data_IF_460023681572
#
_entry.id   IF_460023681572
#
_cell.length_a   1.000
_cell.length_b   1.000
_cell.length_c   1.000
_cell.angle_alpha   90.00
_cell.angle_beta   90.00
_cell.angle_gamma   90.00
#
_symmetry.space_group_name_H-M   'P 1'
#
loop_
_entity.id
_entity.type
_entity.pdbx_description
1 polymer ?
#
# COMPACT_ATOMS: atom_id res chain seq x y z
N UNK A 1 -15.18 24.41 19.00
CA UNK A 1 -14.23 23.19 19.45
C UNK A 1 -13.38 22.94 18.52
N UNK A 2 -12.22 23.52 17.90
CA UNK A 2 -11.09 22.84 17.21
C UNK A 2 -10.48 21.79 17.95
N UNK A 3 -10.63 20.56 17.04
CA UNK A 3 -9.75 19.28 17.48
C UNK A 3 -8.44 19.22 17.18
N UNK A 4 -7.32 19.77 17.59
CA UNK A 4 -6.42 19.32 17.27
C UNK A 4 -5.97 17.65 17.48
N UNK A 5 -5.22 17.16 16.24
CA UNK A 5 -4.93 16.10 16.06
C UNK A 5 -3.23 16.16 16.52
N UNK A 6 -2.71 15.01 17.40
CA UNK A 6 -1.15 14.97 17.57
C UNK A 6 -0.68 14.04 16.21
N UNK A 7 0.26 14.15 15.92
CA UNK A 7 1.42 13.24 15.05
C UNK A 7 0.96 11.37 15.10
N UNK A 8 0.67 11.27 16.09
CA UNK A 8 0.16 9.50 16.48
C UNK A 8 -1.30 10.00 16.18
N UNK A 9 -1.80 10.66 16.19
CA UNK A 9 -3.03 10.08 15.74
C UNK A 9 -3.65 10.66 14.45
N UNK A 10 -2.89 11.34 13.76
CA UNK A 10 -2.99 11.73 12.21
C UNK A 10 -2.28 10.13 11.54
N UNK A 11 -1.36 9.51 12.29
CA UNK A 11 -1.12 8.41 11.69
C UNK A 11 -1.99 7.39 11.40
N UNK A 12 -2.33 7.04 12.83
CA UNK A 12 -3.01 6.04 13.39
C UNK A 12 -4.51 6.26 12.14
N UNK A 13 -4.85 7.35 12.09
CA UNK A 13 -6.39 7.56 11.22
C UNK A 13 -5.71 6.91 9.67
N UNK A 14 -4.45 7.51 9.49
CA UNK A 14 -3.95 7.46 7.82
C UNK A 14 -3.36 5.88 7.84
N UNK A 15 -3.26 5.33 8.45
CA UNK A 15 -3.01 3.95 8.73
C UNK A 15 -4.28 2.99 8.78
N UNK A 16 -5.45 3.24 9.21
CA UNK A 16 -6.58 2.58 9.83
C UNK A 16 -6.97 2.86 7.81
N UNK A 17 -7.21 4.17 6.99
CA UNK A 17 -7.65 3.97 5.71
C UNK A 17 -6.70 2.95 5.07
N UNK A 18 -5.42 2.81 4.79
CA UNK A 18 -4.12 2.01 4.23
C UNK A 18 -4.66 0.80 4.23
N UNK A 19 -4.92 0.59 5.60
CA UNK A 19 -5.60 -1.16 6.34
C UNK A 19 -6.67 -1.38 5.83
N UNK A 20 -7.85 -0.65 5.35
CA UNK A 20 -9.10 -0.71 4.81
C UNK A 20 -8.92 -1.16 3.53
N UNK A 21 -8.12 -0.07 2.81
CA UNK A 21 -8.60 0.00 1.26
C UNK A 21 -7.57 -1.28 0.76
N UNK A 22 -6.41 -2.20 1.45
CA UNK A 22 -6.03 -3.21 1.25
C UNK A 22 -6.74 -4.13 1.69
N UNK A 23 -7.58 -4.68 2.42
CA UNK A 23 -9.12 -5.29 2.99
C UNK A 23 -9.98 -5.10 1.77
N UNK A 24 -10.29 -4.38 1.56
CA UNK A 24 -11.32 -4.38 0.32
C UNK A 24 -10.56 -4.94 -0.88
N UNK A 25 -9.28 -4.48 -1.23
CA UNK A 25 -8.69 -4.85 -2.37
C UNK A 25 -8.21 -6.37 -2.39
N UNK A 26 -8.29 -7.12 -0.99
CA UNK A 26 -8.39 -8.29 -0.78
C UNK A 26 -10.12 -9.29 -1.27
N UNK A 27 -10.73 -8.41 -0.54
CA UNK A 27 -12.08 -8.90 -0.97
C UNK A 27 -12.61 -8.68 -2.33
N UNK A 28 -11.98 -7.62 -3.34
CA UNK A 28 -12.13 -7.92 -4.92
C UNK A 28 -11.49 -8.61 -5.79
N UNK A 29 -10.00 -8.96 -4.81
CA UNK A 29 -9.77 -10.24 -5.68
C UNK A 29 -10.12 -12.07 -5.26
N UNK A 30 -11.01 -11.99 -3.68
CA UNK A 30 -11.41 -13.26 -3.46
C UNK A 30 -12.60 -12.95 -4.30
N UNK A 31 -13.65 -12.13 -4.59
CA UNK A 31 -14.87 -11.84 -5.81
C UNK A 31 -14.31 -12.65 -6.84
N UNK A 32 -13.31 -12.22 -7.26
CA UNK A 32 -13.29 -12.94 -8.89
C UNK A 32 -12.73 -14.17 -8.67
N UNK A 33 -11.60 -14.45 -7.66
CA UNK A 33 -11.34 -16.14 -7.15
C UNK A 33 -13.02 -16.68 -6.61
N UNK A 34 -13.80 -16.38 -6.09
CA UNK A 34 -14.62 -17.28 -6.44
C UNK A 34 -15.46 -17.91 -7.76
N UNK A 35 -15.26 -16.35 -8.86
CA UNK A 35 -15.54 -16.48 -10.23
C UNK A 35 -15.25 -17.55 -11.05
N UNK A 36 -13.68 -18.13 -10.48
CA UNK A 36 -12.81 -18.97 -11.25
C UNK A 36 -12.69 -19.83 -10.55
N UNK A 37 -13.42 -20.08 -9.25
CA UNK A 37 -13.65 -21.46 -8.28
C UNK A 37 -14.72 -21.89 -8.97
N UNK A 38 -15.73 -21.47 -9.39
CA UNK A 38 -17.70 -21.61 -9.91
C UNK A 38 -17.02 -22.23 -11.35
N UNK A 39 -16.10 -21.73 -11.75
CA UNK A 39 -15.89 -22.42 -13.37
C UNK A 39 -16.65 -21.02 -14.40
N UNK A 40 -17.24 -19.51 -14.14
CA UNK A 40 -17.60 -18.87 -14.44
C UNK A 40 -16.63 -17.39 -15.42
N UNK A 41 -15.25 -17.75 -14.67
CA UNK A 41 -14.05 -17.02 -15.18
C UNK A 41 -12.76 -17.94 -15.15
N UNK A 42 -12.62 -18.05 -16.45
CA UNK A 42 -10.99 -18.23 -16.36
C UNK A 42 -9.83 -17.73 -15.58
N UNK A 43 -8.97 -18.61 -14.71
CA UNK A 43 -8.18 -18.25 -13.61
C UNK A 43 -7.46 -17.08 -14.06
N UNK A 44 -6.84 -16.83 -15.45
CA UNK A 44 -5.72 -16.02 -16.24
C UNK A 44 -6.78 -14.45 -16.01
N UNK A 45 -8.02 -14.69 -16.62
CA UNK A 45 -9.15 -13.86 -17.13
C UNK A 45 -9.44 -13.03 -15.20
N UNK A 46 -10.00 -13.87 -14.54
CA UNK A 46 -10.13 -13.71 -12.71
C UNK A 46 -9.18 -12.98 -12.65
N UNK A 47 -7.96 -13.30 -12.31
CA UNK A 47 -6.62 -12.22 -12.20
C UNK A 47 -6.60 -10.96 -12.60
N UNK A 48 -6.91 -11.03 -13.72
CA UNK A 48 -6.09 -9.91 -14.80
C UNK A 48 -7.81 -9.04 -14.48
N UNK A 49 -8.82 -8.66 -14.14
CA UNK A 49 -10.24 -8.27 -13.74
C UNK A 49 -9.88 -8.03 -12.55
N UNK A 50 -9.25 -8.68 -11.47
CA UNK A 50 -9.45 -8.09 -10.18
C UNK A 50 -7.93 -7.25 -10.27
N UNK A 51 -6.86 -7.17 -11.07
CA UNK A 51 -5.83 -6.51 -10.49
C UNK A 51 -5.96 -5.13 -11.61
N UNK A 52 -7.01 -4.95 -12.70
CA UNK A 52 -7.49 -3.94 -13.32
C UNK A 52 -8.21 -3.49 -12.33
N UNK A 53 -9.19 -3.89 -11.67
CA UNK A 53 -10.03 -2.82 -10.80
C UNK A 53 -9.50 -2.80 -9.39
N UNK A 54 -8.47 -3.30 -8.78
CA UNK A 54 -7.63 -2.50 -7.53
C UNK A 54 -6.97 -1.73 -8.10
N UNK A 55 -5.98 -1.71 -9.36
CA UNK A 55 -5.04 -0.80 -10.34
C UNK A 55 -5.61 0.23 -9.97
N UNK A 56 -7.01 0.85 -10.27
CA UNK A 56 -7.73 1.56 -10.38
C UNK A 56 -8.05 2.32 -9.32
N UNK A 57 -7.94 1.86 -7.48
CA UNK A 57 -8.55 2.41 -6.55
C UNK A 57 -7.15 3.82 -5.98
N UNK A 58 -8.11 4.81 -5.75
CA UNK A 58 -7.62 5.76 -4.91
C UNK A 58 -8.30 5.99 -4.04
N UNK A 59 -7.71 6.41 -2.89
CA UNK A 59 -7.81 6.86 -1.18
C UNK A 59 -7.07 8.35 -0.71
N UNK A 60 -8.07 9.29 0.03
CA UNK A 60 -7.34 10.15 0.41
C UNK A 60 -6.34 11.00 -0.31
N UNK A 61 -6.88 10.98 -1.77
CA UNK A 61 -7.04 12.43 -2.88
C UNK A 61 -5.60 11.46 -3.77
N UNK A 62 -4.66 10.96 -2.94
CA UNK A 62 -3.52 10.53 -3.94
C UNK A 62 -2.76 9.79 -3.49
N UNK A 63 -3.41 8.20 -2.83
CA UNK A 63 -2.98 6.87 -2.10
C UNK A 63 -3.43 6.06 -3.10
N UNK A 64 -2.50 4.87 -3.04
CA UNK A 64 -2.84 3.72 -4.05
C UNK A 64 -2.50 2.65 -3.41
N UNK A 65 -3.28 1.34 -4.10
CA UNK A 65 -2.43 0.13 -4.15
C UNK A 65 -1.57 -0.83 -4.94
N UNK A 66 -0.59 -1.66 -4.58
CA UNK A 66 -0.39 -2.47 -5.45
C UNK A 66 -0.75 -3.70 -5.38
N UNK A 67 0.34 -4.37 -5.91
CA UNK A 67 0.38 -6.01 -5.66
C UNK A 67 1.74 -6.85 -6.10
N UNK A 68 2.57 -7.29 -5.76
CA UNK A 68 3.01 -8.27 -5.85
C UNK A 68 3.27 -10.08 -5.76
N UNK A 69 3.91 -10.61 -6.07
CA UNK A 69 3.62 -11.95 -5.36
C UNK A 69 4.67 -12.67 -4.32
N UNK A 70 4.55 -13.58 -3.79
CA UNK A 70 5.87 -14.25 -2.63
C UNK A 70 6.66 -14.24 -3.32
N UNK A 71 6.81 -14.07 -4.93
CA UNK A 71 8.44 -14.35 -5.36
C UNK A 71 9.17 -13.18 -5.55
N UNK A 72 8.73 -11.95 -4.61
CA UNK A 72 8.27 -10.50 -4.68
C UNK A 72 8.24 -10.25 -6.66
N UNK A 73 7.44 -10.73 -7.43
CA UNK A 73 7.52 -10.57 -9.08
C UNK A 73 6.25 -9.32 -9.12
N UNK A 74 6.38 -8.11 -9.39
CA UNK A 74 5.39 -6.80 -9.46
C UNK A 74 3.96 -7.79 -10.36
N UNK A 75 2.92 -7.90 -9.92
CA UNK A 75 1.98 -8.30 -10.73
C UNK A 75 1.37 -6.97 -11.42
N UNK A 76 1.02 -5.65 -10.89
CA UNK A 76 0.81 -4.35 -10.90
C UNK A 76 1.56 -3.08 -9.64
N UNK A 77 1.75 -2.52 -10.53
CA UNK A 77 1.74 -0.84 -9.48
C UNK A 77 1.16 0.19 -10.48
N UNK A 78 0.64 1.22 -9.87
CA UNK A 78 -0.19 1.95 -11.05
C UNK A 78 0.36 3.47 -10.96
N UNK A 79 1.45 2.90 -10.07
CA UNK A 79 2.52 5.14 -10.28
C UNK A 79 3.91 4.59 -11.56
N UNK A 80 3.68 2.81 -11.32
CA UNK A 80 5.75 2.60 -12.21
C UNK A 80 5.14 1.37 -12.50
N UNK A 81 4.30 1.66 -13.39
CA UNK A 81 3.89 -0.07 -14.36
C UNK A 81 5.37 -0.19 -15.27
N UNK A 82 6.46 0.40 -15.24
CA UNK A 82 7.32 -0.36 -16.01
C UNK A 82 8.00 -0.89 -14.47
N UNK A 83 7.26 -1.39 -13.72
CA UNK A 83 8.16 -2.79 -12.56
C UNK A 83 7.46 -3.66 -13.02
N UNK A 84 6.09 -3.11 -13.78
CA UNK A 84 5.09 -4.96 -13.62
C UNK A 84 5.92 -6.01 -14.38
N UNK A 85 5.48 -7.34 -14.17
CA UNK A 85 6.40 -8.42 -14.45
C UNK A 85 7.49 -8.57 -14.43
N UNK A 86 8.39 -7.71 -12.98
CA UNK A 86 9.91 -7.48 -13.23
C UNK A 86 9.89 -8.28 -11.60
N UNK A 87 11.14 -9.38 -11.58
CA UNK A 87 11.41 -10.23 -10.24
C UNK A 87 11.63 -8.51 -9.10
N UNK A 88 12.01 -8.37 -8.12
CA UNK A 88 12.07 -7.27 -7.15
C UNK A 88 12.79 -7.92 -5.76
N UNK A 89 13.04 -9.25 -6.07
CA UNK A 89 13.95 -9.83 -5.11
C UNK A 89 15.19 -9.14 -5.05
N UNK A 90 16.01 -8.64 -6.05
CA UNK A 90 16.89 -7.72 -5.33
C UNK A 90 16.67 -6.57 -5.57
N UNK A 91 15.83 -5.61 -5.42
CA UNK A 91 15.30 -4.57 -5.53
C UNK A 91 15.63 -3.84 -3.77
N UNK A 92 16.77 -2.75 -3.82
CA UNK A 92 16.72 -2.05 -2.61
C UNK A 92 16.18 -0.54 -2.64
N UNK A 93 16.27 -0.76 -1.16
CA UNK A 93 15.65 0.94 -0.86
C UNK A 93 17.28 1.99 -1.05
N UNK A 94 17.67 2.95 -1.15
CA UNK A 94 18.56 3.31 -0.58
C UNK A 94 19.51 3.41 0.60
N UNK A 95 18.92 2.66 1.70
CA UNK A 95 19.61 2.24 2.73
C UNK A 95 19.82 0.84 2.63
N UNK A 96 19.30 0.16 1.49
CA UNK A 96 19.97 -1.08 1.29
C UNK A 96 19.08 -1.90 1.69
N UNK A 97 17.74 -2.08 1.89
CA UNK A 97 16.76 -2.76 2.76
C UNK A 97 16.11 -3.49 1.01
N UNK A 98 16.21 -4.69 1.26
CA UNK A 98 15.20 -5.42 0.34
C UNK A 98 14.04 -5.32 0.34
N UNK A 99 12.88 -4.05 0.52
CA UNK A 99 11.71 -4.16 0.64
C UNK A 99 10.78 -4.89 0.18
N UNK A 100 10.63 -5.59 -1.23
CA UNK A 100 9.78 -6.34 -1.05
C UNK A 100 10.01 -7.61 -0.26
N UNK A 101 11.24 -8.42 -0.65
CA UNK A 101 11.38 -9.11 0.50
C UNK A 101 10.64 -9.39 2.08
N UNK A 102 11.14 -7.79 2.31
CA UNK A 102 10.56 -7.82 3.73
C UNK A 102 9.09 -8.13 3.50
N UNK A 103 8.68 -7.51 2.69
CA UNK A 103 6.98 -7.92 2.37
C UNK A 103 6.20 -9.17 2.27
N UNK A 104 7.29 -9.92 1.44
CA UNK A 104 6.95 -10.95 1.40
C UNK A 104 7.31 -11.70 3.02
N UNK A 105 8.39 -11.27 3.27
CA UNK A 105 8.53 -11.71 4.66
C UNK A 105 7.78 -11.51 6.00
N UNK A 106 7.14 -10.39 6.09
CA UNK A 106 5.96 -10.19 6.97
C UNK A 106 4.83 -10.77 6.56
N UNK A 107 4.51 -10.74 5.28
CA UNK A 107 3.06 -12.14 5.00
C UNK A 107 3.28 -13.39 5.34
N UNK A 108 4.46 -14.11 5.07
CA UNK A 108 4.91 -14.97 5.33
C UNK A 108 4.59 -15.62 6.72
N UNK A 109 5.30 -15.00 7.91
CA UNK A 109 5.20 -14.83 9.21
C UNK A 109 3.78 -14.28 9.54
N UNK A 110 3.04 -13.42 9.57
CA UNK A 110 1.85 -13.22 10.53
C UNK A 110 0.78 -12.62 9.13
N UNK A 111 0.90 -13.47 7.86
CA UNK A 111 -0.38 -12.91 7.30
C UNK A 111 -0.37 -11.32 6.56
N UNK A 112 -0.33 -10.58 7.46
CA UNK A 112 0.05 -9.14 7.12
C UNK A 112 0.69 -8.63 8.00
N UNK A 113 0.82 -7.24 7.97
CA UNK A 113 1.58 -6.48 8.83
C UNK A 113 2.62 -4.91 8.43
N UNK A 114 2.59 -4.24 9.02
CA UNK A 114 2.89 -2.90 9.00
C UNK A 114 4.82 -3.06 8.18
N UNK A 115 4.94 -2.53 7.15
CA UNK A 115 6.44 -2.18 6.73
C UNK A 115 7.03 -0.93 6.15
N UNK A 116 8.32 -0.58 7.14
CA UNK A 116 8.90 1.08 6.75
C UNK A 116 10.07 0.71 6.11
N UNK A 117 10.39 2.05 5.09
CA UNK A 117 10.86 1.71 3.99
C UNK A 117 11.32 3.07 3.51
N UNK A 118 11.87 3.42 2.35
CA UNK A 118 11.85 4.75 1.29
C UNK A 118 11.83 4.35 0.00
N UNK A 119 10.62 5.43 -0.45
CA UNK A 119 10.23 5.15 -1.85
C UNK A 119 9.77 6.20 -1.96
N UNK A 120 9.70 6.17 -3.50
CA UNK A 120 9.84 7.77 -4.42
C UNK A 120 8.44 7.82 -4.31
N UNK A 121 7.62 9.46 -4.38
CA UNK A 121 6.38 9.64 -4.25
C UNK A 121 6.46 10.04 -5.34
N UNK A 122 4.64 9.91 -5.98
CA UNK A 122 4.51 9.89 -7.92
C UNK A 122 4.49 11.24 -8.31
N UNK A 123 5.31 11.10 -8.99
CA UNK A 123 6.10 12.70 -9.91
C UNK A 123 7.55 13.31 -9.34
N UNK A 124 8.17 12.04 -8.29
CA UNK A 124 9.71 12.30 -7.90
C UNK A 124 10.30 11.29 -8.13
N UNK A 125 11.39 11.40 -8.15
CA UNK A 125 12.92 10.43 -7.88
C UNK A 125 13.38 10.33 -6.71
N UNK A 126 13.25 11.42 -6.01
CA UNK A 126 13.55 11.56 -4.43
C UNK A 126 12.71 10.33 -3.59
N UNK A 127 13.60 8.88 -2.88
CA UNK A 127 13.21 8.20 -2.02
C UNK A 127 12.96 8.87 -0.60
N UNK A 128 11.39 8.97 -0.28
CA UNK A 128 11.03 9.25 1.36
C UNK A 128 10.68 7.85 2.18
N UNK A 129 10.53 8.52 3.23
CA UNK A 129 10.16 7.94 4.27
C UNK A 129 8.83 6.94 3.85
N UNK A 130 8.37 6.12 3.62
CA UNK A 130 6.91 5.35 3.42
C UNK A 130 6.53 4.25 4.94
N UNK A 131 5.81 4.33 5.42
CA UNK A 131 5.04 2.79 6.21
C UNK A 131 3.84 2.67 5.20
N UNK A 132 4.18 1.52 4.98
CA UNK A 132 2.88 0.41 4.55
C UNK A 132 2.56 -0.67 5.16
N UNK A 133 1.07 -1.07 4.67
CA UNK A 133 0.65 -2.05 5.46
C UNK A 133 0.58 -3.38 4.42
N UNK A 134 0.80 -4.84 4.29
CA UNK A 134 0.91 -5.30 3.48
C UNK A 134 0.02 -6.59 4.07
N UNK A 135 -0.92 -7.47 2.84
CA UNK A 135 -1.26 -8.70 3.45
C UNK A 135 -1.49 -9.77 2.05
N UNK A 136 -1.56 -11.08 3.00
CA UNK A 136 -1.62 -12.14 1.81
C UNK A 136 -2.67 -12.00 1.05
N UNK A 137 -2.91 -12.45 -0.28
CA UNK A 137 -3.95 -13.38 -0.26
C UNK A 137 -3.62 -14.36 -0.90
N UNK A 138 -3.62 -15.79 -0.01
CA UNK A 138 -3.18 -17.13 -0.26
C UNK A 138 -3.67 -17.63 -1.70
N UNK A 139 -4.51 -17.55 -2.13
CA UNK A 139 -5.33 -18.28 -3.39
C UNK A 139 -4.61 -17.85 -4.33
N UNK A 140 -3.93 -16.75 -4.90
CA UNK A 140 -3.08 -16.54 -6.24
C UNK A 140 -2.02 -15.74 -5.47
N UNK A 141 -1.13 -16.11 -4.30
CA UNK A 141 0.12 -16.11 -3.56
C UNK A 141 0.05 -14.60 -3.89
N UNK A 142 -0.64 -13.70 -3.70
CA UNK A 142 -0.49 -12.19 -4.13
C UNK A 142 -0.06 -11.29 -2.63
N UNK A 143 0.53 -10.59 -2.96
CA UNK A 143 0.80 -9.65 -1.38
C UNK A 143 0.59 -8.48 -1.71
N UNK A 144 -0.53 -7.84 -1.40
CA UNK A 144 -1.68 -6.46 -1.33
C UNK A 144 -1.11 -5.39 -0.52
N UNK A 145 -0.39 -4.40 -1.29
CA UNK A 145 0.40 -3.67 -0.45
C UNK A 145 -0.22 -2.00 -0.41
N UNK A 146 -0.61 -1.11 0.47
CA UNK A 146 -0.51 0.26 0.26
C UNK A 146 0.14 0.69 1.54
N UNK A 147 0.56 2.39 1.73
CA UNK A 147 0.86 2.94 2.23
C UNK A 147 0.95 4.38 2.47
N UNK A 148 1.29 5.27 3.31
CA UNK A 148 1.40 6.87 3.78
C UNK A 148 2.95 6.80 3.76
N UNK A 149 3.28 8.39 3.23
CA UNK A 149 4.56 8.86 2.99
C UNK A 149 4.13 9.35 4.57
N UNK A 150 5.56 9.35 5.49
CA UNK A 150 5.57 9.82 7.13
C UNK A 150 5.51 11.79 6.41
N UNK A 151 6.70 12.30 6.00
CA UNK A 151 6.48 13.61 6.14
C UNK A 151 4.78 14.56 5.29
N UNK A 152 4.30 13.87 4.90
CA UNK A 152 2.53 14.12 4.51
C UNK A 152 1.77 14.11 6.14
N UNK A 153 2.06 13.25 7.01
CA UNK A 153 1.61 13.24 8.18
C UNK A 153 2.40 14.20 9.18
N UNK A 154 3.57 14.53 9.25
CA UNK A 154 4.28 15.36 9.83
C UNK A 154 4.13 16.91 9.37
N UNK A 155 3.35 17.15 7.95
CA UNK A 155 3.23 18.12 7.45
C UNK A 155 2.21 18.57 8.32
N UNK A 156 1.24 17.92 8.32
CA UNK A 156 -0.57 18.32 8.69
C UNK A 156 -0.26 18.69 10.10
N UNK A 157 0.77 17.64 10.72
CA UNK A 157 0.52 17.68 12.01
C UNK A 157 1.12 19.26 12.84
N UNK A 158 2.48 19.77 12.23
CA UNK A 158 3.00 20.78 11.98
C UNK A 158 2.00 22.33 11.98
N UNK A 159 1.05 21.71 10.57
CA UNK A 159 -0.11 22.71 10.03
C UNK A 159 -1.30 22.96 11.43
N UNK A 160 -1.74 21.96 12.00
CA UNK A 160 -2.72 22.30 13.02
C UNK A 160 -1.69 22.61 14.28
N UNK A 161 -1.20 22.48 14.69
CA UNK A 161 -0.20 22.76 15.66
C UNK A 161 -0.08 24.36 15.70
N UNK A 162 0.82 24.98 14.06
CA UNK A 162 0.84 26.22 14.42
C UNK A 162 -0.66 27.47 14.36
N UNK A 163 -1.94 26.74 13.12
CA UNK A 163 -2.78 27.66 13.39
C UNK A 163 -3.11 27.81 15.00
N UNK A 164 -3.43 26.39 15.92
CA UNK A 164 -3.65 26.68 17.41
C UNK A 164 -3.05 27.65 18.33
N UNK A 165 -1.11 27.93 18.13
CA UNK A 165 -0.56 28.55 18.40
C UNK A 165 -1.30 30.07 17.90
N UNK A 166 -1.38 31.14 16.68
CA UNK A 166 -1.68 31.62 16.46
C UNK A 166 -3.86 32.14 16.77
N UNK A 167 -4.53 31.16 17.12
CA UNK A 167 -5.84 31.47 17.25
C UNK A 167 -5.76 31.91 18.94
N UNK A 168 -4.79 31.24 19.75
CA UNK A 168 -5.11 31.76 21.22
C UNK A 168 -3.77 32.68 21.45
N UNK A 169 -3.65 33.47 20.49
CA UNK A 169 -2.13 34.68 20.99
C UNK A 169 -3.05 36.08 20.59
#
# INVERSE_FOLDING_TARGET
MMVFRSYQSLMDEKLHMTRSMVDQSIKIADSYYQLEKSGQLPAAEAKAKAGAEIKQLRYDGKEYVWVNDMHPTMVFHPIKPELDGKDLSDMKDPNGKLLFMEFVATVKADGAGYVDYLWPRPGSTEPEPKRSYVKGFAPWGWVVGSGVYVDDVLSVAKKETAIAFSAVA
#
